data_IF_324862688083
#
_entry.id   IF_324862688083
#
_cell.length_a   1.000
_cell.length_b   1.000
_cell.length_c   1.000
_cell.angle_alpha   90.00
_cell.angle_beta   90.00
_cell.angle_gamma   90.00
#
_symmetry.space_group_name_H-M   'P 1'
#
loop_
_entity.id
_entity.type
_entity.pdbx_description
1 polymer ?
#
# COMPACT_ATOMS: atom_id res chain seq x y z
N UNK A 1 -42.28 1.99 -5.04
CA UNK A 1 -41.45 2.20 -6.57
C UNK A 1 -40.79 3.53 -6.40
N UNK A 2 -40.77 4.68 -5.53
CA UNK A 2 -39.90 5.98 -5.81
C UNK A 2 -38.74 6.04 -5.07
N UNK A 3 -38.96 4.60 -3.54
CA UNK A 3 -37.84 4.86 -2.12
C UNK A 3 -36.68 3.43 -3.02
N UNK A 4 -37.33 2.39 -3.86
CA UNK A 4 -36.39 1.46 -4.33
C UNK A 4 -35.19 2.24 -5.33
N UNK A 5 -35.54 2.89 -6.29
CA UNK A 5 -35.00 3.57 -7.12
C UNK A 5 -34.44 4.43 -6.79
N UNK A 6 -34.19 5.49 -5.70
CA UNK A 6 -33.49 6.30 -4.86
C UNK A 6 -32.06 5.13 -4.57
N UNK A 7 -32.66 4.28 -3.86
CA UNK A 7 -31.28 3.44 -3.38
C UNK A 7 -30.21 2.81 -4.45
N UNK A 8 -31.18 2.37 -5.36
CA UNK A 8 -30.22 1.80 -6.55
C UNK A 8 -29.58 3.20 -7.18
N UNK A 9 -30.34 4.41 -7.60
CA UNK A 9 -29.13 5.49 -7.91
C UNK A 9 -27.92 5.64 -7.18
N UNK A 10 -28.50 5.66 -5.80
CA UNK A 10 -27.51 6.23 -4.79
C UNK A 10 -26.07 5.49 -4.90
N UNK A 11 -26.57 3.85 -5.01
CA UNK A 11 -25.75 3.01 -5.00
C UNK A 11 -24.83 2.75 -6.52
N UNK A 12 -25.77 3.30 -7.26
CA UNK A 12 -24.26 3.21 -9.08
C UNK A 12 -23.43 4.76 -8.82
N UNK A 13 -24.20 5.48 -8.36
CA UNK A 13 -23.47 6.85 -8.21
C UNK A 13 -21.95 6.52 -7.37
N UNK A 14 -21.96 5.54 -6.56
CA UNK A 14 -20.65 4.77 -5.83
C UNK A 14 -20.02 4.07 -6.33
N UNK A 15 -20.57 3.50 -7.31
CA UNK A 15 -19.66 2.52 -8.43
C UNK A 15 -19.10 3.54 -9.36
N UNK A 16 -17.18 2.92 -8.83
CA UNK A 16 -16.43 3.61 -9.62
C UNK A 16 -15.21 5.16 -8.71
N UNK A 17 -16.45 4.98 -7.38
CA UNK A 17 -15.71 6.08 -6.50
C UNK A 17 -15.03 4.73 -5.79
N UNK A 18 -13.33 4.95 -5.97
CA UNK A 18 -12.44 3.74 -5.46
C UNK A 18 -12.39 4.32 -3.99
N UNK A 19 -12.53 5.91 -3.27
CA UNK A 19 -12.56 6.07 -2.06
C UNK A 19 -13.62 5.37 -0.90
N UNK A 20 -14.98 5.57 -1.83
CA UNK A 20 -16.23 5.14 -1.27
C UNK A 20 -16.20 3.76 -0.99
N UNK A 21 -15.52 2.62 -1.79
CA UNK A 21 -15.38 1.49 -1.95
C UNK A 21 -14.30 1.26 -0.77
N UNK A 22 -13.11 2.13 -0.58
CA UNK A 22 -12.22 1.89 0.54
C UNK A 22 -12.62 1.84 1.42
N UNK A 23 -13.57 2.51 1.81
CA UNK A 23 -13.78 3.49 3.20
C UNK A 23 -14.51 1.92 3.63
N UNK A 24 -15.63 1.43 2.50
CA UNK A 24 -16.44 0.19 3.14
C UNK A 24 -16.12 -0.94 3.39
N UNK A 25 -15.19 -1.52 2.48
CA UNK A 25 -14.06 -2.24 2.54
C UNK A 25 -13.65 -2.42 4.09
N UNK A 26 -12.70 -1.58 4.04
CA UNK A 26 -11.87 -1.00 5.75
C UNK A 26 -12.98 -1.64 6.81
N UNK A 27 -13.93 -0.93 6.84
CA UNK A 27 -14.68 -0.61 7.77
C UNK A 27 -15.22 -2.31 7.95
N UNK A 28 -15.47 -2.62 6.63
CA UNK A 28 -16.79 -4.33 7.02
C UNK A 28 -15.21 -5.42 7.68
N UNK A 29 -14.00 -5.13 6.63
CA UNK A 29 -13.10 -5.98 7.46
C UNK A 29 -12.56 -5.67 8.89
N UNK A 30 -12.78 -4.71 9.19
CA UNK A 30 -12.32 -4.27 10.86
C UNK A 30 -13.35 -4.97 11.51
N UNK A 31 -14.26 -4.86 11.34
CA UNK A 31 -15.58 -5.54 12.41
C UNK A 31 -15.39 -6.85 12.10
N UNK A 32 -14.94 -7.40 11.00
CA UNK A 32 -15.49 -8.98 11.09
C UNK A 32 -13.83 -9.31 11.95
N UNK A 33 -12.78 -8.73 11.41
CA UNK A 33 -11.42 -9.16 12.29
C UNK A 33 -11.44 -9.31 13.88
N UNK A 34 -11.64 -7.75 14.18
CA UNK A 34 -11.90 -7.51 15.65
C UNK A 34 -12.94 -8.49 15.98
N UNK A 35 -14.09 -9.01 15.64
CA UNK A 35 -14.89 -10.09 16.38
C UNK A 35 -14.22 -11.34 16.28
N UNK A 36 -13.41 -11.48 15.23
CA UNK A 36 -13.06 -13.04 14.95
C UNK A 36 -11.73 -13.50 15.79
N UNK A 37 -11.25 -12.29 15.86
CA UNK A 37 -9.67 -12.40 17.16
C UNK A 37 -10.39 -11.81 18.38
N UNK A 38 -11.48 -11.14 18.71
CA UNK A 38 -11.68 -10.63 19.70
C UNK A 38 -11.05 -9.58 19.96
N UNK A 39 -10.26 -9.37 19.33
CA UNK A 39 -9.69 -7.89 19.73
C UNK A 39 -10.81 -6.63 19.37
N UNK A 40 -10.24 -5.47 20.06
CA UNK A 40 -10.96 -4.05 20.37
C UNK A 40 -9.61 -2.71 19.58
N UNK A 41 -10.70 -1.76 18.81
CA UNK A 41 -9.58 -0.96 18.54
C UNK A 41 -9.42 -0.64 17.09
N UNK A 42 -8.57 0.21 16.49
CA UNK A 42 -8.21 0.46 15.08
C UNK A 42 -7.44 -0.89 14.55
N UNK A 43 -8.09 -1.19 13.48
CA UNK A 43 -6.99 -2.78 12.74
C UNK A 43 -6.19 -1.51 11.55
N UNK A 44 -6.74 -0.25 11.02
CA UNK A 44 -5.59 0.65 10.45
C UNK A 44 -5.52 2.00 10.40
N UNK A 45 -4.27 2.52 10.72
CA UNK A 45 -2.97 2.88 11.40
C UNK A 45 -3.44 4.33 10.31
N UNK A 46 -3.35 4.02 8.95
CA UNK A 46 -3.62 5.69 7.77
C UNK A 46 -4.59 4.96 6.70
N UNK A 47 -5.29 6.44 6.30
CA UNK A 47 -6.21 6.06 5.47
C UNK A 47 -4.95 5.65 3.69
N UNK A 48 -6.01 5.01 2.76
CA UNK A 48 -5.83 4.59 1.88
C UNK A 48 -4.81 5.59 0.96
N UNK A 49 -3.66 4.75 0.06
CA UNK A 49 -2.66 6.39 -0.77
C UNK A 49 -3.34 5.66 -1.95
N UNK A 50 -3.25 7.01 -2.82
CA UNK A 50 -4.08 7.17 -4.47
C UNK A 50 -3.23 7.50 -5.32
N UNK A 51 -2.19 6.49 -5.89
CA UNK A 51 -0.72 6.94 -6.63
C UNK A 51 -1.77 6.76 -8.07
N UNK A 52 -1.41 8.16 -8.93
CA UNK A 52 -1.45 8.25 -10.66
C UNK A 52 -0.05 7.37 -10.82
N UNK A 53 -0.56 6.68 -11.64
CA UNK A 53 0.71 5.97 -12.00
C UNK A 53 1.05 6.03 -14.07
N UNK A 54 1.96 6.78 -14.72
CA UNK A 54 1.91 6.55 -15.62
C UNK A 54 1.88 5.09 -16.57
N UNK A 55 0.96 4.84 -18.01
CA UNK A 55 0.55 3.59 -18.56
C UNK A 55 1.54 3.45 -19.12
N UNK A 56 2.44 3.22 -18.68
CA UNK A 56 3.54 2.61 -19.64
C UNK A 56 4.20 1.28 -18.31
N UNK A 57 4.64 0.00 -19.56
CA UNK A 57 4.67 -1.04 -18.98
C UNK A 57 5.80 -1.25 -17.86
N UNK A 58 6.68 -0.04 -18.13
CA UNK A 58 8.00 -0.36 -17.20
C UNK A 58 7.10 0.48 -15.93
N UNK A 59 6.17 1.60 -15.49
CA UNK A 59 5.64 1.66 -14.66
C UNK A 59 5.28 0.31 -13.97
N UNK A 60 4.02 -0.03 -14.58
CA UNK A 60 3.49 -1.22 -14.24
C UNK A 60 4.29 -2.43 -13.45
N UNK A 61 5.42 -2.73 -14.31
CA UNK A 61 6.26 -4.02 -13.52
C UNK A 61 6.97 -3.18 -12.24
N UNK A 62 7.58 -2.02 -12.20
CA UNK A 62 8.28 -1.66 -11.14
C UNK A 62 7.07 -1.58 -9.65
N UNK A 63 5.81 -1.50 -10.25
CA UNK A 63 4.81 -1.71 -9.69
C UNK A 63 4.38 -2.59 -8.67
N UNK A 64 4.29 -3.99 -9.68
CA UNK A 64 4.01 -5.16 -9.12
C UNK A 64 5.03 -5.46 -8.65
N UNK A 65 6.38 -5.44 -9.09
CA UNK A 65 7.71 -6.15 -8.20
C UNK A 65 8.31 -5.39 -6.84
N UNK A 66 7.29 -3.76 -6.55
CA UNK A 66 6.89 -3.43 -5.08
C UNK A 66 6.08 -4.04 -4.44
N UNK A 67 4.49 -4.64 -5.07
CA UNK A 67 4.04 -5.39 -4.28
C UNK A 67 4.77 -6.73 -3.59
N UNK A 68 5.46 -7.69 -4.41
CA UNK A 68 6.28 -9.05 -4.51
C UNK A 68 6.95 -8.58 -3.71
N UNK A 69 8.35 -7.82 -3.79
CA UNK A 69 9.54 -7.74 -2.72
C UNK A 69 8.97 -6.99 -1.28
N UNK A 70 7.39 -6.59 -1.04
CA UNK A 70 7.55 -6.21 0.18
C UNK A 70 7.49 -6.87 1.40
N UNK A 71 7.29 -8.43 1.76
CA UNK A 71 7.22 -9.25 2.24
C UNK A 71 9.00 -9.85 2.67
N UNK A 72 9.63 -9.81 2.30
CA UNK A 72 11.22 -9.23 1.73
C UNK A 72 11.81 -8.16 2.50
N UNK A 73 11.49 -7.07 1.79
CA UNK A 73 11.51 -5.51 2.79
C UNK A 73 10.74 -5.21 3.54
N UNK A 74 10.22 -5.87 4.79
CA UNK A 74 9.45 -6.26 5.92
C UNK A 74 10.38 -6.86 6.75
N UNK A 75 11.39 -7.79 6.20
CA UNK A 75 11.97 -9.03 6.86
C UNK A 75 11.23 -10.29 6.91
N UNK A 76 9.72 -10.01 6.35
CA UNK A 76 9.25 -11.44 6.82
C UNK A 76 9.83 -12.82 6.26
N UNK A 77 10.80 -12.89 4.89
CA UNK A 77 11.56 -14.02 4.54
C UNK A 77 12.69 -13.93 5.08
N UNK A 78 13.21 -13.23 5.18
CA UNK A 78 14.46 -13.27 5.64
C UNK A 78 15.28 -13.54 6.91
N UNK A 79 13.98 -13.27 8.01
CA UNK A 79 14.22 -13.11 9.33
C UNK A 79 14.50 -11.62 10.11
N UNK A 80 14.59 -10.57 9.74
CA UNK A 80 14.71 -9.22 9.92
C UNK A 80 14.84 -8.14 9.05
N UNK A 81 14.04 -6.98 9.61
CA UNK A 81 14.65 -5.81 8.68
C UNK A 81 15.64 -5.63 8.70
N UNK A 82 16.49 -5.68 9.87
CA UNK A 82 17.85 -5.05 9.67
C UNK A 82 18.86 -5.94 9.02
N UNK A 83 18.67 -7.29 9.18
CA UNK A 83 19.51 -7.90 8.06
C UNK A 83 18.71 -7.89 6.87
N UNK A 84 17.94 -7.70 6.17
CA UNK A 84 17.57 -7.09 4.52
C UNK A 84 18.47 -5.95 4.68
N UNK A 85 18.42 -4.71 5.87
CA UNK A 85 18.91 -3.68 5.39
C UNK A 85 20.43 -3.43 5.06
N UNK A 86 21.19 -4.39 5.59
CA UNK A 86 22.47 -4.60 5.69
C UNK A 86 22.53 -5.11 4.26
N UNK A 87 22.14 -6.43 4.10
CA UNK A 87 22.21 -7.19 2.73
C UNK A 87 22.42 -5.33 1.50
N UNK A 88 20.88 -5.09 1.74
CA UNK A 88 20.89 -3.68 0.52
C UNK A 88 21.96 -3.08 0.76
N UNK A 89 22.85 -2.48 2.08
CA UNK A 89 23.55 -1.40 1.85
C UNK A 89 24.93 -2.10 1.28
N UNK A 90 25.23 -3.19 0.99
CA UNK A 90 26.38 -4.00 1.12
C UNK A 90 26.05 -4.28 -0.68
N UNK A 91 25.34 -4.42 -0.78
CA UNK A 91 24.59 -5.03 -2.32
C UNK A 91 23.90 -3.66 -3.25
N UNK A 92 24.48 -2.30 -2.30
CA UNK A 92 23.80 -1.28 -3.07
C UNK A 92 24.06 -0.90 -4.72
N UNK A 93 24.94 -1.26 -4.73
CA UNK A 93 25.71 -0.92 -6.67
C UNK A 93 25.36 -1.78 -7.63
N UNK A 94 24.56 -3.39 -6.77
CA UNK A 94 23.69 -4.45 -7.80
C UNK A 94 22.51 -3.69 -7.93
N UNK A 95 22.15 -3.14 -7.57
CA UNK A 95 20.22 -2.23 -7.24
C UNK A 95 20.46 -0.93 -8.39
N UNK A 96 21.46 -0.68 -9.14
CA UNK A 96 22.10 0.64 -10.45
C UNK A 96 22.38 1.47 -9.71
N UNK A 97 22.86 2.38 -10.48
CA UNK A 97 23.60 3.49 -10.79
C UNK A 97 22.42 4.77 -9.27
N UNK A 98 23.15 5.16 -8.65
CA UNK A 98 21.90 6.37 -7.85
C UNK A 98 21.64 7.38 -8.83
N UNK A 99 20.59 7.93 -9.27
CA UNK A 99 20.28 9.06 -9.26
C UNK A 99 20.43 10.07 -9.14
N UNK A 100 21.28 10.94 -9.93
CA UNK A 100 21.82 12.84 -8.64
C UNK A 100 20.62 13.88 -9.22
N UNK A 101 20.27 13.12 -9.69
CA UNK A 101 18.46 14.51 -9.73
C UNK A 101 17.46 14.15 -8.52
N UNK A 102 17.69 15.79 -8.18
CA UNK A 102 16.97 15.76 -7.21
C UNK A 102 15.48 16.01 -7.22
N UNK A 103 14.97 15.88 -8.31
CA UNK A 103 13.64 15.44 -8.49
C UNK A 103 13.31 14.28 -8.52
N UNK A 104 12.54 14.09 -7.36
CA UNK A 104 12.03 12.88 -6.37
C UNK A 104 11.51 11.68 -7.52
N UNK A 105 12.66 10.73 -7.76
CA UNK A 105 11.80 9.27 -8.42
C UNK A 105 11.11 8.45 -7.74
N UNK A 106 10.44 7.63 -8.21
CA UNK A 106 9.74 6.30 -7.88
C UNK A 106 10.49 5.93 -6.42
N UNK A 107 12.15 6.18 -6.64
CA UNK A 107 13.02 5.52 -5.88
C UNK A 107 12.39 5.93 -4.04
N UNK A 108 11.51 6.65 -3.70
CA UNK A 108 11.14 7.14 -2.33
C UNK A 108 10.08 5.72 -2.03
N UNK A 109 9.86 5.23 -2.75
CA UNK A 109 9.62 3.27 -2.32
C UNK A 109 10.35 2.23 -1.72
N UNK A 110 11.87 3.15 -1.71
CA UNK A 110 13.11 2.06 -1.23
C UNK A 110 13.90 2.65 -0.09
N UNK A 111 13.30 4.36 -0.25
CA UNK A 111 14.09 4.99 1.09
C UNK A 111 13.46 4.80 2.15
N UNK A 112 13.89 4.31 2.88
CA UNK A 112 13.84 3.51 4.29
C UNK A 112 13.37 5.00 5.26
N UNK A 113 11.66 4.85 6.11
CA UNK A 113 11.17 6.01 6.43
C UNK A 113 11.47 5.46 7.74
N UNK A 114 12.61 6.00 8.26
CA UNK A 114 12.84 5.73 10.04
C UNK A 114 11.26 6.34 10.92
N UNK A 115 10.69 7.23 10.25
CA UNK A 115 10.14 8.46 11.21
C UNK A 115 9.01 6.92 11.81
N UNK A 116 9.04 6.91 12.80
CA UNK A 116 8.01 6.55 14.27
C UNK A 116 6.83 5.71 13.82
N UNK A 117 7.16 4.02 13.25
CA UNK A 117 6.50 3.13 14.58
C UNK A 117 6.74 2.92 15.66
N UNK A 118 6.11 3.55 16.35
CA UNK A 118 5.82 3.22 17.94
C UNK A 118 4.72 3.16 18.50
#
# INVERSE_FOLDING_TARGET
MQRIMNVIYKLLARMGDVTLFMKELKQCFSIWCNRSYKRYGTLWVERFKSVLIEDTAACLRKVAAYIDLNPVRAGLVLGSKEHVNQVFQEHCDLFGKRRRDRRKPHAWLWRFRTDGYA
#
